data_IF_248557842424
#
_entry.id   IF_248557842424
#
_cell.length_a   1.000
_cell.length_b   1.000
_cell.length_c   1.000
_cell.angle_alpha   90.00
_cell.angle_beta   90.00
_cell.angle_gamma   90.00
#
_symmetry.space_group_name_H-M   'P 1'
#
loop_
_entity.id
_entity.type
_entity.pdbx_description
1 polymer ?
#
# COMPACT_ATOMS: atom_id res chain seq x y z
N UNK A 1 -13.23 21.26 -16.97
CA UNK A 1 -14.26 20.83 -15.57
C UNK A 1 -14.29 22.14 -14.59
N UNK A 2 -15.13 22.48 -13.78
CA UNK A 2 -15.50 23.99 -13.08
C UNK A 2 -14.78 23.40 -11.70
N UNK A 3 -14.41 24.59 -11.32
CA UNK A 3 -14.03 24.56 -9.70
C UNK A 3 -14.46 24.21 -8.64
N UNK A 4 -14.30 23.64 -7.58
CA UNK A 4 -15.46 23.14 -6.55
C UNK A 4 -15.99 24.61 -5.65
N UNK A 5 -17.47 24.94 -6.22
CA UNK A 5 -18.03 26.20 -5.34
C UNK A 5 -18.59 26.18 -4.26
N UNK A 6 -18.30 24.93 -3.37
CA UNK A 6 -18.61 24.49 -2.04
C UNK A 6 -17.67 24.31 -1.11
N UNK A 7 -16.75 25.35 -1.32
CA UNK A 7 -15.03 25.00 -0.41
C UNK A 7 -15.21 25.55 0.79
N UNK A 8 -16.36 26.54 1.39
CA UNK A 8 -16.31 26.76 2.45
C UNK A 8 -16.96 26.27 3.62
N UNK A 9 -17.53 25.00 3.53
CA UNK A 9 -17.30 24.02 4.60
C UNK A 9 -16.22 23.15 4.53
N UNK A 10 -16.01 22.76 5.94
CA UNK A 10 -14.56 21.97 6.46
C UNK A 10 -14.97 20.77 5.88
N UNK A 11 -15.48 19.72 4.99
CA UNK A 11 -16.08 18.47 4.82
C UNK A 11 -15.06 19.02 2.94
N UNK A 12 -15.21 19.91 2.64
CA UNK A 12 -14.25 20.51 1.21
C UNK A 12 -12.92 20.28 1.03
N UNK A 13 -12.34 20.04 2.65
CA UNK A 13 -11.00 19.65 2.49
C UNK A 13 -10.47 18.57 1.99
N UNK A 14 -11.30 17.39 1.96
CA UNK A 14 -11.32 15.97 1.65
C UNK A 14 -11.75 16.10 -0.33
N UNK A 15 -12.12 16.82 -0.73
CA UNK A 15 -12.37 17.06 -1.83
C UNK A 15 -11.41 17.65 -2.82
N UNK A 16 -10.76 16.41 -3.25
CA UNK A 16 -9.68 16.51 -4.33
C UNK A 16 -9.70 16.08 -6.04
N UNK A 17 -10.66 15.86 -6.63
CA UNK A 17 -10.51 15.94 -7.59
C UNK A 17 -11.68 16.86 -8.48
N UNK A 18 -11.70 17.38 -9.84
CA UNK A 18 -12.56 17.61 -10.39
C UNK A 18 -14.31 17.58 -10.05
N UNK A 19 -15.37 18.90 -10.04
CA UNK A 19 -16.17 18.34 -10.46
C UNK A 19 -17.14 17.79 -11.46
N UNK A 20 -18.20 17.22 -11.29
CA UNK A 20 -18.54 16.00 -12.07
C UNK A 20 -20.22 16.28 -11.96
N UNK A 21 -21.28 16.88 -12.77
CA UNK A 21 -22.68 16.52 -12.48
C UNK A 21 -23.44 16.57 -12.98
N UNK A 22 -24.54 15.67 -12.76
CA UNK A 22 -25.56 15.54 -13.97
C UNK A 22 -26.79 16.14 -13.39
N UNK A 23 -27.46 17.06 -14.26
CA UNK A 23 -28.94 17.24 -13.62
C UNK A 23 -29.62 17.26 -14.70
N UNK A 24 -31.10 16.44 -14.06
CA UNK A 24 -31.82 16.00 -15.11
C UNK A 24 -32.90 16.81 -14.98
N UNK A 25 -33.76 17.52 -15.69
CA UNK A 25 -35.27 18.27 -15.73
C UNK A 25 -36.37 17.17 -16.43
N UNK A 26 -37.31 18.21 -15.83
CA UNK A 26 -38.48 17.65 -16.91
C UNK A 26 -38.96 18.55 -18.02
N UNK A 27 -39.92 17.97 -19.03
CA UNK A 27 -40.46 18.81 -19.55
C UNK A 27 -40.77 20.38 -19.70
N UNK A 28 -41.24 20.58 -18.51
CA UNK A 28 -40.89 21.73 -17.72
C UNK A 28 -40.25 22.71 -17.03
N UNK A 29 -38.86 22.14 -17.51
CA UNK A 29 -37.64 22.62 -17.12
C UNK A 29 -37.43 22.67 -15.54
N UNK A 30 -37.84 21.73 -14.47
CA UNK A 30 -37.93 21.85 -12.80
C UNK A 30 -37.13 20.47 -13.00
N UNK A 31 -35.81 20.72 -12.00
CA UNK A 31 -34.92 19.92 -11.64
C UNK A 31 -35.50 18.41 -10.65
N UNK A 32 -34.80 17.50 -11.35
CA UNK A 32 -35.80 16.06 -10.86
C UNK A 32 -34.87 15.43 -9.77
N UNK A 33 -34.90 15.57 -8.63
CA UNK A 33 -33.83 14.71 -7.43
C UNK A 33 -34.53 13.17 -7.79
N UNK A 34 -33.08 12.70 -8.24
CA UNK A 34 -33.99 11.07 -8.42
C UNK A 34 -32.54 10.37 -7.08
N UNK A 35 -33.22 9.96 -6.27
CA UNK A 35 -32.18 8.74 -4.96
C UNK A 35 -32.93 7.77 -5.09
N UNK A 36 -32.36 6.22 -4.45
CA UNK A 36 -32.79 4.88 -4.45
C UNK A 36 -33.16 4.42 -5.90
N UNK A 37 -32.18 4.31 -6.93
CA UNK A 37 -31.83 3.54 -7.68
C UNK A 37 -31.64 2.12 -7.45
N UNK A 38 -32.43 1.25 -8.33
CA UNK A 38 -32.64 -0.05 -8.41
C UNK A 38 -31.40 -0.48 -8.64
N UNK A 39 -30.08 0.06 -9.84
CA UNK A 39 -29.37 -0.03 -9.92
C UNK A 39 -28.16 1.39 -9.73
N UNK A 40 -27.35 1.03 -9.21
CA UNK A 40 -26.01 2.01 -8.86
C UNK A 40 -25.46 2.33 -10.02
N UNK A 41 -25.71 3.83 -10.44
CA UNK A 41 -24.90 4.64 -11.42
C UNK A 41 -23.31 4.64 -11.26
N UNK A 42 -22.79 4.30 -12.55
CA UNK A 42 -21.36 4.06 -12.34
C UNK A 42 -20.28 5.65 -13.00
N UNK A 43 -20.21 6.27 -12.09
CA UNK A 43 -19.44 7.56 -12.60
C UNK A 43 -17.73 7.63 -12.68
N UNK A 44 -17.20 7.76 -13.52
CA UNK A 44 -15.94 8.01 -13.82
C UNK A 44 -14.75 9.12 -13.77
N UNK A 45 -14.63 9.09 -12.57
CA UNK A 45 -13.57 10.91 -12.66
C UNK A 45 -12.39 10.93 -12.58
N UNK A 46 -11.76 11.60 -13.61
CA UNK A 46 -10.29 11.27 -13.75
C UNK A 46 -9.45 12.41 -12.75
N UNK A 47 -8.36 12.10 -12.09
CA UNK A 47 -7.47 12.42 -11.33
C UNK A 47 -6.63 13.39 -11.84
N UNK A 48 -6.63 14.44 -10.62
CA UNK A 48 -5.21 15.58 -11.23
C UNK A 48 -3.92 14.95 -10.53
N UNK A 49 -3.40 14.71 -11.70
CA UNK A 49 -1.80 14.79 -11.68
C UNK A 49 -1.55 13.13 -12.01
N UNK A 50 -0.17 12.93 -12.11
CA UNK A 50 0.39 11.53 -12.17
C UNK A 50 0.85 11.28 -10.77
N UNK A 51 -0.17 9.74 -10.87
CA UNK A 51 -0.78 8.64 -9.86
C UNK A 51 1.12 8.65 -9.60
N UNK A 52 2.10 8.75 -8.26
CA UNK A 52 3.39 8.61 -7.62
C UNK A 52 2.99 6.54 -7.29
N UNK A 53 4.90 6.46 -7.54
CA UNK A 53 4.77 5.32 -7.96
C UNK A 53 6.34 5.41 -6.76
N UNK A 54 6.18 4.26 -6.38
CA UNK A 54 7.61 3.98 -5.76
C UNK A 54 8.42 3.24 -6.19
N UNK A 55 9.78 3.39 -6.62
CA UNK A 55 10.35 2.42 -7.26
C UNK A 55 10.99 1.87 -6.32
N UNK A 56 10.97 0.08 -6.19
CA UNK A 56 11.67 -0.31 -4.99
C UNK A 56 12.02 -2.11 -5.64
N UNK A 57 13.50 -2.05 -4.74
CA UNK A 57 14.37 -3.36 -5.43
C UNK A 57 13.92 -4.39 -4.55
N UNK A 58 13.23 -5.21 -5.13
CA UNK A 58 13.44 -6.41 -4.62
C UNK A 58 14.36 -7.71 -4.19
N UNK A 59 14.76 -8.11 -3.69
CA UNK A 59 16.37 -8.87 -3.68
C UNK A 59 15.99 -10.13 -2.97
N UNK A 60 16.20 -10.97 -4.12
CA UNK A 60 15.70 -12.64 -4.12
C UNK A 60 17.05 -13.63 -4.30
N UNK A 61 17.57 -14.38 -3.12
CA UNK A 61 18.77 -15.26 -3.28
C UNK A 61 18.87 -16.12 -4.56
N UNK A 62 20.19 -16.18 -5.11
CA UNK A 62 20.18 -16.89 -6.35
C UNK A 62 19.85 -18.45 -5.75
N UNK A 63 20.63 -18.76 -4.67
CA UNK A 63 20.25 -20.32 -3.95
C UNK A 63 18.77 -20.93 -4.10
N UNK A 64 18.03 -20.12 -4.13
CA UNK A 64 16.79 -20.56 -4.23
C UNK A 64 16.13 -20.52 -5.54
N UNK A 65 16.99 -19.88 -6.98
CA UNK A 65 16.34 -20.17 -8.10
C UNK A 65 17.32 -21.42 -8.30
N UNK A 66 18.29 -21.96 -8.40
CA UNK A 66 19.00 -22.96 -9.04
C UNK A 66 18.81 -24.27 -8.24
N UNK A 67 17.68 -24.28 -7.85
CA UNK A 67 17.02 -26.37 -7.56
C UNK A 67 16.60 -26.32 -8.47
N UNK A 68 16.81 -27.18 -8.94
CA UNK A 68 16.28 -28.17 -10.69
C UNK A 68 15.24 -29.08 -10.63
N UNK A 69 14.52 -29.20 -9.39
CA UNK A 69 13.19 -29.79 -9.24
C UNK A 69 12.32 -28.22 -8.81
N UNK A 70 10.88 -28.17 -8.92
CA UNK A 70 10.12 -27.47 -9.07
C UNK A 70 10.31 -26.98 -7.16
N UNK A 71 10.71 -25.92 -7.01
CA UNK A 71 10.46 -25.49 -5.73
C UNK A 71 9.14 -25.27 -4.87
N UNK A 72 8.82 -26.40 -4.04
CA UNK A 72 8.13 -26.46 -3.27
C UNK A 72 8.30 -25.08 -2.87
N UNK A 73 7.01 -24.12 -2.44
CA UNK A 73 6.76 -23.08 -1.89
C UNK A 73 7.66 -23.40 -0.61
N UNK A 74 7.73 -24.23 0.34
CA UNK A 74 8.15 -24.18 1.31
C UNK A 74 9.65 -24.40 1.52
N UNK A 75 10.26 -23.43 0.89
CA UNK A 75 12.35 -23.51 0.68
C UNK A 75 11.47 -21.57 1.03
N UNK A 76 10.88 -21.21 1.00
CA UNK A 76 11.18 -19.17 1.48
C UNK A 76 10.57 -19.33 2.70
N UNK A 77 11.44 -18.47 3.12
CA UNK A 77 11.00 -18.14 5.13
C UNK A 77 10.77 -16.12 5.07
N UNK A 78 9.88 -16.12 6.12
CA UNK A 78 9.47 -14.55 6.23
C UNK A 78 9.91 -13.66 6.00
N UNK A 79 11.60 -13.57 5.73
CA UNK A 79 12.67 -12.46 5.15
C UNK A 79 12.79 -12.68 3.89
N UNK A 80 11.59 -13.24 2.75
CA UNK A 80 11.43 -13.32 1.41
C UNK A 80 10.39 -12.23 1.16
N UNK A 81 9.99 -12.08 2.04
CA UNK A 81 8.70 -11.30 1.89
C UNK A 81 9.07 -9.81 1.85
N UNK A 82 8.85 -9.35 0.71
CA UNK A 82 8.74 -7.71 0.62
C UNK A 82 7.38 -6.98 1.54
N UNK A 83 7.43 -6.96 2.64
CA UNK A 83 6.57 -6.03 3.44
C UNK A 83 6.09 -4.46 2.70
N UNK A 84 5.30 -3.74 2.91
CA UNK A 84 4.61 -2.71 2.69
C UNK A 84 4.05 -2.42 3.61
N UNK A 85 4.23 -1.11 4.65
CA UNK A 85 3.32 -0.61 5.14
C UNK A 85 2.62 0.68 4.99
N UNK A 86 1.45 0.87 5.06
CA UNK A 86 0.38 2.18 4.85
C UNK A 86 -0.74 1.85 5.81
N UNK A 87 -1.37 3.33 5.99
CA UNK A 87 -2.42 2.99 6.76
C UNK A 87 -3.54 4.12 5.94
N UNK A 88 -4.92 3.44 6.18
CA UNK A 88 -5.95 3.84 5.56
C UNK A 88 -7.31 4.22 6.17
N UNK A 89 -7.83 5.59 6.37
CA UNK A 89 -8.79 5.85 7.23
C UNK A 89 -9.83 5.62 6.90
N UNK A 90 -11.05 5.45 7.82
CA UNK A 90 -11.95 5.43 7.72
C UNK A 90 -12.68 5.84 6.81
N UNK A 91 -13.86 5.09 6.17
CA UNK A 91 -14.99 5.13 5.27
C UNK A 91 -13.74 5.61 3.40
N UNK A 92 -12.69 5.57 3.63
CA UNK A 92 -11.63 5.57 2.56
C UNK A 92 -11.66 3.47 2.10
N UNK A 93 -12.07 3.85 0.24
CA UNK A 93 -11.71 2.71 -0.16
C UNK A 93 -10.29 2.82 -0.25
N UNK A 94 -9.42 1.84 -0.81
CA UNK A 94 -7.95 1.13 -1.42
C UNK A 94 -7.68 0.67 -2.46
N UNK A 95 -6.73 1.40 -3.08
CA UNK A 95 -5.74 0.87 -4.63
C UNK A 95 -4.82 0.68 -4.20
N UNK A 96 -4.27 -0.86 -4.49
CA UNK A 96 -2.60 -1.09 -4.21
C UNK A 96 -2.35 -1.67 -5.82
N UNK A 97 -1.57 -0.54 -6.55
CA UNK A 97 -0.37 -0.63 -7.62
C UNK A 97 0.38 -1.50 -7.74
N UNK A 98 0.56 -2.94 -7.98
CA UNK A 98 2.26 -3.32 -8.14
C UNK A 98 2.47 -4.01 -9.26
N UNK A 99 3.44 -3.87 -9.67
CA UNK A 99 3.88 -3.44 -10.97
C UNK A 99 5.50 -4.30 -11.09
N UNK A 100 5.51 -5.17 -11.74
CA UNK A 100 7.50 -5.51 -12.12
C UNK A 100 8.01 -4.85 -13.26
N UNK A 101 8.82 -4.11 -13.06
CA UNK A 101 9.57 -3.60 -14.06
C UNK A 101 9.85 -4.08 -15.54
N UNK A 102 10.26 -5.57 -14.96
CA UNK A 102 10.54 -6.46 -16.36
C UNK A 102 9.17 -6.85 -16.54
N UNK A 103 8.76 -7.21 -17.74
CA UNK A 103 7.94 -8.34 -18.48
C UNK A 103 8.05 -9.71 -18.36
N UNK A 104 6.99 -10.25 -18.18
CA UNK A 104 6.59 -12.17 -17.82
C UNK A 104 6.85 -12.53 -16.28
N UNK A 105 6.78 -11.22 -15.21
CA UNK A 105 7.34 -11.32 -14.03
C UNK A 105 5.50 -11.85 -13.51
N UNK A 106 5.13 -12.52 -12.52
CA UNK A 106 4.28 -12.89 -11.98
C UNK A 106 4.38 -12.58 -10.33
N UNK A 107 3.78 -11.71 -9.58
CA UNK A 107 4.25 -12.25 -8.35
C UNK A 107 2.99 -12.27 -7.53
N UNK A 108 2.86 -13.03 -6.50
CA UNK A 108 2.22 -13.39 -5.59
C UNK A 108 2.36 -11.97 -4.42
N UNK A 109 0.76 -11.66 -4.27
CA UNK A 109 0.37 -10.31 -3.38
C UNK A 109 -0.39 -10.57 -2.65
N UNK A 110 -0.63 -10.50 -1.42
CA UNK A 110 -1.22 -10.56 -0.03
C UNK A 110 -1.34 -9.24 0.37
N UNK A 111 -2.95 -9.23 1.25
CA UNK A 111 -3.16 -7.78 2.06
C UNK A 111 -3.35 -8.15 3.11
N UNK A 112 -2.95 -8.03 4.13
CA UNK A 112 -3.36 -8.45 5.49
C UNK A 112 -3.50 -7.16 6.34
N UNK A 113 -4.88 -7.07 7.16
CA UNK A 113 -5.25 -5.64 8.31
C UNK A 113 -4.26 -5.78 9.57
N UNK A 114 -3.66 -4.80 9.97
CA UNK A 114 -3.16 -4.80 11.33
C UNK A 114 -2.27 -5.56 11.63
N UNK A 115 -1.68 -6.72 11.03
CA UNK A 115 -0.78 -7.53 11.25
C UNK A 115 0.32 -8.00 9.77
N UNK A 116 0.82 -8.37 10.40
CA UNK A 116 2.09 -8.50 8.92
C UNK A 116 1.75 -9.79 8.43
N UNK A 117 1.53 -10.06 7.24
CA UNK A 117 1.81 -11.13 6.73
C UNK A 117 2.65 -12.14 6.70
N UNK A 118 2.30 -14.07 6.77
CA UNK A 118 3.36 -14.66 6.84
C UNK A 118 3.64 -15.29 5.78
N UNK A 119 4.32 -16.41 5.78
CA UNK A 119 4.36 -17.29 4.48
C UNK A 119 3.34 -18.02 4.76
N UNK A 120 2.21 -19.05 5.55
CA UNK A 120 1.32 -19.43 5.64
C UNK A 120 0.15 -18.49 4.63
N UNK A 121 -0.17 -17.65 5.58
CA UNK A 121 -0.63 -16.75 4.69
C UNK A 121 -0.92 -16.36 2.75
N UNK A 122 0.67 -16.18 2.72
CA UNK A 122 1.12 -15.54 1.18
C UNK A 122 0.49 -17.24 0.48
N UNK A 123 0.83 -18.54 1.11
CA UNK A 123 0.26 -19.63 0.68
C UNK A 123 -0.90 -20.05 0.30
N UNK A 124 -2.02 -19.55 0.91
CA UNK A 124 -3.24 -20.07 0.90
C UNK A 124 -4.54 -18.86 0.18
N UNK A 125 -4.18 -17.54 -0.17
CA UNK A 125 -4.90 -16.64 -0.15
C UNK A 125 -3.95 -15.33 -0.86
N UNK A 126 -2.85 -15.40 -0.99
CA UNK A 126 -2.51 -14.10 -2.18
C UNK A 126 -2.83 -14.38 -3.61
N UNK A 127 -3.01 -13.18 -4.01
CA UNK A 127 -3.51 -13.16 -5.45
C UNK A 127 -2.05 -12.70 -6.24
N UNK A 128 -2.78 -13.71 -7.43
CA UNK A 128 -1.49 -13.53 -8.63
C UNK A 128 -1.31 -11.84 -9.46
N UNK A 129 -0.12 -10.93 -9.60
CA UNK A 129 -0.22 -9.88 -10.45
C UNK A 129 0.64 -10.17 -11.60
N UNK A 130 0.66 -9.60 -12.72
CA UNK A 130 -0.45 -9.46 -12.86
C UNK A 130 -1.54 -10.09 -13.40
N UNK A 131 -3.22 -10.00 -12.69
CA UNK A 131 -4.16 -10.69 -13.09
C UNK A 131 -4.28 -11.05 -13.80
N UNK A 132 -4.91 -12.51 -14.53
CA UNK A 132 -4.96 -13.26 -15.83
C UNK A 132 -6.09 -12.32 -16.68
N UNK A 133 -5.85 -12.66 -17.81
CA UNK A 133 -6.92 -11.67 -18.44
C UNK A 133 -8.18 -12.39 -18.38
N UNK A 134 -8.73 -13.34 -18.45
CA UNK A 134 -10.51 -13.93 -18.24
C UNK A 134 -10.46 -13.97 -16.68
N UNK A 135 -10.16 -13.04 -15.71
CA UNK A 135 -9.79 -12.55 -14.56
C UNK A 135 -10.72 -11.33 -14.38
N UNK A 136 -10.26 -10.72 -15.35
CA UNK A 136 -10.76 -9.01 -15.37
C UNK A 136 -12.10 -8.94 -15.91
N UNK A 137 -12.96 -8.09 -15.53
CA UNK A 137 -14.00 -7.98 -15.99
C UNK A 137 -15.70 -9.03 -15.88
N UNK A 138 -14.88 -10.23 -15.26
CA UNK A 138 -16.15 -11.43 -15.09
C UNK A 138 -16.66 -11.24 -14.28
N UNK A 139 -16.80 -10.51 -12.44
CA UNK A 139 -17.14 -10.74 -11.34
C UNK A 139 -17.47 -9.17 -10.85
N UNK A 140 -18.47 -9.11 -10.11
CA UNK A 140 -18.81 -7.90 -9.54
C UNK A 140 -18.50 -7.99 -8.40
N UNK A 141 -18.11 -8.77 -7.57
CA UNK A 141 -17.92 -8.89 -6.09
C UNK A 141 -16.47 -9.03 -5.84
N UNK A 142 -15.73 -9.14 -7.06
CA UNK A 142 -14.23 -9.30 -6.42
C UNK A 142 -13.28 -9.25 -7.43
N UNK A 143 -12.95 -8.16 -8.63
CA UNK A 143 -12.02 -8.19 -9.46
C UNK A 143 -11.82 -6.58 -10.30
N UNK A 144 -10.76 -6.39 -9.88
CA UNK A 144 -10.18 -5.13 -10.46
C UNK A 144 -9.99 -4.94 -12.04
N UNK A 145 -10.34 -3.80 -12.22
CA UNK A 145 -10.44 -3.34 -13.67
C UNK A 145 -8.67 -3.20 -14.52
N UNK A 146 -7.92 -3.38 -13.31
CA UNK A 146 -6.58 -3.55 -13.89
C UNK A 146 -5.53 -4.61 -13.50
N UNK A 147 -5.00 -5.42 -14.39
CA UNK A 147 -4.10 -6.47 -14.51
C UNK A 147 -3.16 -6.29 -13.07
N UNK A 148 -3.12 -4.86 -12.92
CA UNK A 148 -1.42 -4.74 -11.56
C UNK A 148 -2.04 -3.89 -10.14
N UNK A 149 -3.34 -4.49 -9.78
CA UNK A 149 -4.45 -3.25 -8.97
C UNK A 149 -5.38 -4.36 -8.12
N UNK A 150 -5.11 -3.96 -7.09
CA UNK A 150 -5.77 -4.29 -5.85
C UNK A 150 -6.60 -3.83 -5.63
N UNK A 151 -7.80 -4.18 -5.11
CA UNK A 151 -9.06 -3.20 -4.48
C UNK A 151 -9.40 -3.73 -2.83
N UNK A 152 -9.46 -3.09 -2.13
CA UNK A 152 -10.45 -3.01 -1.15
C UNK A 152 -11.26 -2.00 -0.91
N UNK A 153 -12.14 -2.62 -0.42
CA UNK A 153 -13.39 -1.42 0.10
C UNK A 153 -13.50 -0.72 1.47
N UNK A 154 -14.38 0.36 1.08
CA UNK A 154 -14.09 1.49 2.38
C UNK A 154 -14.33 0.31 3.71
N UNK A 155 -14.16 0.85 4.43
CA UNK A 155 -14.05 0.33 5.68
C UNK A 155 -14.71 0.89 7.07
N UNK A 156 -15.26 0.84 8.31
CA UNK A 156 -15.66 1.74 9.13
C UNK A 156 -14.74 1.96 10.14
N UNK A 157 -13.74 2.17 10.10
CA UNK A 157 -12.51 1.96 10.85
C UNK A 157 -10.92 2.11 10.22
N UNK A 158 -10.27 3.05 10.80
CA UNK A 158 -8.92 3.55 10.74
C UNK A 158 -7.93 1.83 10.44
N UNK A 159 -7.62 1.84 9.47
CA UNK A 159 -7.06 0.23 9.14
C UNK A 159 -5.07 0.12 9.03
N UNK A 160 -4.53 -0.12 9.44
CA UNK A 160 -3.00 -0.36 8.76
C UNK A 160 -3.03 -1.53 7.95
N UNK A 161 -2.72 -1.10 6.91
CA UNK A 161 -2.35 -2.56 6.16
C UNK A 161 -1.04 -3.10 5.51
N UNK A 162 -0.44 -4.00 5.52
CA UNK A 162 0.42 -5.10 5.01
C UNK A 162 0.10 -5.66 4.10
N UNK A 163 1.26 -5.13 3.21
CA UNK A 163 1.24 -5.67 2.03
C UNK A 163 2.31 -6.71 1.58
N UNK A 164 2.38 -8.07 1.55
CA UNK A 164 3.00 -8.95 1.08
C UNK A 164 3.28 -9.23 -0.25
N UNK A 165 4.76 -9.19 -0.77
CA UNK A 165 4.79 -9.29 -2.03
C UNK A 165 6.29 -10.53 -2.46
N UNK A 166 6.01 -10.92 -2.88
CA UNK A 166 6.84 -12.33 -3.02
C UNK A 166 6.79 -12.58 -4.87
N UNK A 167 7.82 -13.38 -5.21
CA UNK A 167 8.28 -13.65 -6.65
C UNK A 167 7.04 -15.11 -6.70
N UNK A 168 6.45 -15.40 -7.77
CA UNK A 168 6.37 -16.57 -8.23
C UNK A 168 6.62 -17.20 -8.79
N UNK A 169 7.72 -18.41 -8.37
CA UNK A 169 8.50 -19.28 -9.05
C UNK A 169 7.36 -20.37 -10.15
N UNK A 170 7.83 -19.91 -11.95
CA UNK A 170 7.12 -20.92 -12.29
C UNK A 170 8.17 -21.84 -13.14
N UNK A 171 7.79 -23.07 -12.88
CA UNK A 171 8.88 -24.17 -13.24
C UNK A 171 9.41 -23.90 -14.06
N UNK A 172 11.30 -24.40 -14.07
CA UNK A 172 12.35 -23.94 -14.94
C UNK A 172 12.33 -24.84 -16.23
N UNK A 173 11.29 -25.15 -17.17
CA UNK A 173 11.12 -25.63 -18.69
C UNK A 173 11.10 -24.34 -19.68
N UNK A 174 11.59 -23.31 -19.19
CA UNK A 174 11.83 -21.62 -19.65
C UNK A 174 12.69 -21.01 -18.77
N UNK A 175 13.56 -21.30 -18.35
CA UNK A 175 15.13 -20.57 -17.91
C UNK A 175 15.25 -20.02 -18.52
N UNK A 176 14.99 -19.67 -20.11
CA UNK A 176 15.40 -18.28 -20.54
C UNK A 176 14.75 -16.96 -19.33
N UNK A 177 13.86 -17.19 -19.11
CA UNK A 177 13.66 -15.35 -17.92
C UNK A 177 14.96 -15.26 -16.80
N UNK A 178 15.21 -16.40 -16.47
CA UNK A 178 16.33 -16.23 -15.41
C UNK A 178 17.75 -16.11 -16.49
N UNK A 179 17.83 -16.56 -17.80
CA UNK A 179 18.67 -16.46 -18.26
C UNK A 179 18.91 -14.96 -19.21
N UNK A 180 18.24 -14.14 -19.05
CA UNK A 180 18.34 -12.39 -19.55
C UNK A 180 18.96 -12.06 -19.01
N UNK A 181 19.98 -11.89 -17.50
CA UNK A 181 20.90 -11.22 -17.25
C UNK A 181 22.03 -12.49 -17.48
N UNK A 182 22.63 -12.20 -18.55
CA UNK A 182 24.03 -12.89 -18.41
C UNK A 182 24.93 -13.47 -17.46
N UNK A 183 24.66 -14.49 -17.13
CA UNK A 183 25.86 -15.05 -15.79
C UNK A 183 26.67 -15.15 -16.28
N UNK A 184 27.41 -14.96 -17.63
CA UNK A 184 28.56 -15.36 -18.23
C UNK A 184 29.98 -14.65 -17.72
N UNK A 185 30.24 -13.74 -17.21
CA UNK A 185 30.24 -12.62 -16.45
C UNK A 185 30.91 -12.76 -15.14
N UNK A 186 30.38 -13.15 -14.42
CA UNK A 186 30.43 -12.52 -12.65
C UNK A 186 30.96 -13.62 -11.90
N UNK A 187 32.32 -12.98 -11.32
CA UNK A 187 33.37 -14.36 -10.85
C UNK A 187 32.42 -15.00 -9.24
N UNK A 188 32.75 -16.39 -9.24
CA UNK A 188 32.14 -17.12 -9.05
C UNK A 188 32.35 -16.89 -7.04
N UNK A 189 32.58 -16.03 -6.42
CA UNK A 189 32.74 -15.14 -5.19
C UNK A 189 31.62 -14.25 -4.67
N UNK A 190 31.13 -13.62 -5.09
CA UNK A 190 29.72 -12.49 -5.15
C UNK A 190 28.76 -13.43 -4.78
N UNK A 191 28.06 -13.98 -4.06
CA UNK A 191 26.77 -14.31 -4.29
C UNK A 191 25.63 -12.91 -4.00
N UNK A 192 25.45 -12.81 -5.97
CA UNK A 192 24.64 -11.50 -5.83
C UNK A 192 22.96 -12.33 -6.04
N UNK A 193 22.49 -11.86 -5.20
CA UNK A 193 20.72 -11.94 -5.22
C UNK A 193 20.19 -11.37 -7.03
N UNK A 194 19.31 -12.02 -7.14
CA UNK A 194 18.49 -11.65 -8.21
C UNK A 194 18.06 -10.23 -7.74
N UNK A 195 18.22 -8.76 -8.31
CA UNK A 195 17.41 -7.52 -7.89
C UNK A 195 16.14 -7.47 -8.69
N UNK A 196 15.02 -7.30 -8.67
CA UNK A 196 13.67 -7.22 -9.11
C UNK A 196 13.64 -5.68 -9.08
N UNK A 197 13.22 -5.14 -10.11
CA UNK A 197 12.68 -3.31 -9.64
C UNK A 197 11.23 -3.59 -9.97
N UNK A 198 10.34 -2.95 -8.70
CA UNK A 198 9.10 -2.96 -8.94
C UNK A 198 8.37 -1.54 -8.57
N UNK A 199 7.50 -1.18 -9.26
CA UNK A 199 6.73 0.27 -9.47
C UNK A 199 5.54 -0.65 -8.25
N UNK A 200 5.18 -0.07 -7.44
CA UNK A 200 4.35 -0.19 -6.17
C UNK A 200 3.74 1.75 -5.90
N UNK A 201 2.54 1.63 -5.74
CA UNK A 201 1.66 2.70 -5.79
C UNK A 201 0.34 2.29 -4.21
N UNK A 202 0.06 3.08 -3.40
CA UNK A 202 -1.07 2.39 -2.36
C UNK A 202 -1.84 4.79 -2.67
N UNK A 203 -2.89 4.62 -2.49
CA UNK A 203 -4.17 5.09 -2.96
C UNK A 203 -5.26 4.87 -2.09
N UNK A 204 -5.66 5.98 -1.90
CA UNK A 204 -7.37 6.02 -1.07
C UNK A 204 -8.14 6.72 -1.61
N UNK A 205 -9.15 6.09 -1.94
CA UNK A 205 -10.01 6.83 -2.47
C UNK A 205 -11.38 7.63 -1.63
N UNK A 206 -12.40 8.41 -2.16
CA UNK A 206 -13.81 8.76 -1.46
C UNK A 206 -14.87 9.52 -2.75
N UNK A 207 -15.49 8.98 -2.84
CA UNK A 207 -16.46 9.29 -3.71
C UNK A 207 -17.90 10.40 -2.80
N UNK A 208 -17.76 11.78 -3.07
CA UNK A 208 -18.28 12.25 -2.51
C UNK A 208 -19.40 13.40 -3.19
N UNK A 209 -20.58 13.88 -2.76
CA UNK A 209 -21.72 14.25 -2.66
C UNK A 209 -22.11 15.51 -2.58
N UNK A 210 -22.21 16.67 -3.23
CA UNK A 210 -22.69 17.59 -2.38
C UNK A 210 -24.31 17.64 -1.85
N UNK A 211 -24.16 17.16 -0.45
CA UNK A 211 -25.63 16.95 -0.27
C UNK A 211 -26.42 18.69 0.61
N UNK A 212 -27.16 19.09 -0.82
CA UNK A 212 -27.92 20.29 -0.78
C UNK A 212 -28.96 20.51 0.71
N UNK A 213 -29.00 19.53 1.25
CA UNK A 213 -29.62 19.93 2.76
C UNK A 213 -28.95 19.81 3.97
N UNK A 214 -28.20 19.31 3.93
CA UNK A 214 -27.34 19.15 5.11
C UNK A 214 -26.08 20.13 5.03
N UNK A 215 -25.91 21.06 3.87
CA UNK A 215 -25.26 21.32 3.29
C UNK A 215 -23.63 21.42 3.66
N UNK A 216 -23.61 20.16 3.11
CA UNK A 216 -21.94 19.29 3.33
C UNK A 216 -21.53 17.94 2.09
N UNK A 217 -20.49 17.87 1.97
CA UNK A 217 -19.92 16.63 1.47
C UNK A 217 -19.82 15.20 1.76
N UNK A 218 -20.87 14.75 1.45
CA UNK A 218 -21.08 13.25 2.03
C UNK A 218 -21.10 12.07 1.36
N UNK A 219 -20.70 10.89 1.39
CA UNK A 219 -20.26 9.35 0.90
C UNK A 219 -21.68 9.08 1.06
N UNK A 220 -22.58 9.60 1.62
CA UNK A 220 -23.91 8.51 1.37
C UNK A 220 -24.82 8.08 0.51
N UNK A 221 -24.65 6.42 0.11
CA UNK A 221 -25.46 6.06 -1.27
C UNK A 221 -24.27 6.06 -2.03
N UNK A 222 -23.12 6.22 -2.23
CA UNK A 222 -21.71 6.51 -3.00
C UNK A 222 -20.98 5.08 -2.54
N UNK A 223 -20.05 4.37 -3.48
CA UNK A 223 -18.93 3.95 -2.75
C UNK A 223 -18.25 4.12 -4.03
N UNK A 224 -16.63 3.62 -3.61
CA UNK A 224 -15.54 3.28 -4.95
C UNK A 224 -16.17 2.27 -5.42
N UNK A 225 -15.90 2.48 -6.68
CA UNK A 225 -16.06 0.87 -7.61
C UNK A 225 -14.96 0.51 -7.63
N UNK A 226 -14.92 -0.89 -8.01
CA UNK A 226 -14.19 -1.85 -7.93
C UNK A 226 -12.68 -1.51 -9.17
N UNK A 227 -13.77 -0.66 -10.66
CA UNK A 227 -13.20 -0.22 -11.38
C UNK A 227 -12.27 0.99 -11.29
N UNK A 228 -12.07 1.39 -10.31
CA UNK A 228 -11.07 2.18 -9.96
C UNK A 228 -9.73 2.01 -10.37
N UNK A 229 -8.91 3.44 -10.67
CA UNK A 229 -7.35 2.72 -10.79
C UNK A 229 -6.28 3.98 -10.44
N UNK A 230 -5.32 3.97 -10.08
CA UNK A 230 -4.47 4.65 -9.62
C UNK A 230 -4.31 6.17 -10.75
N UNK A 231 -4.88 6.32 -11.76
CA UNK A 231 -5.43 7.65 -12.90
C UNK A 231 -6.87 7.73 -12.81
N UNK A 232 -7.53 7.30 -12.45
CA UNK A 232 -8.93 7.37 -12.24
C UNK A 232 -9.74 6.66 -10.67
N UNK A 233 -10.35 7.69 -10.56
CA UNK A 233 -11.27 7.19 -9.08
C UNK A 233 -12.95 6.74 -10.28
N UNK A 234 -13.74 5.88 -9.58
CA UNK A 234 -14.50 5.07 -10.53
C UNK A 234 -15.74 5.29 -9.24
N UNK A 235 -16.50 5.61 -9.23
CA UNK A 235 -17.84 5.65 -8.40
C UNK A 235 -19.08 4.97 -8.48
N UNK A 236 -19.60 4.36 -7.38
CA UNK A 236 -21.10 3.53 -7.79
C UNK A 236 -22.18 4.30 -7.31
N UNK A 237 -23.00 5.02 -7.59
CA UNK A 237 -24.12 5.72 -6.44
C UNK A 237 -25.42 5.56 -6.77
N UNK A 238 -25.89 5.28 -5.94
CA UNK A 238 -27.94 5.40 -5.74
C UNK A 238 -28.70 6.47 -5.82
N UNK A 239 -27.75 7.49 -6.42
CA UNK A 239 -28.50 8.73 -6.52
C UNK A 239 -27.92 9.84 -7.64
N UNK A 240 -28.64 10.86 -7.89
CA UNK A 240 -27.60 11.81 -9.15
C UNK A 240 -27.61 12.94 -8.45
N UNK A 241 -26.93 13.32 -8.37
CA UNK A 241 -26.42 14.86 -7.85
C UNK A 241 -24.94 15.53 -8.36
N UNK A 242 -24.40 16.58 -8.01
CA UNK A 242 -23.41 17.44 -7.98
C UNK A 242 -22.22 16.46 -7.45
N UNK A 243 -21.35 15.48 -8.33
CA UNK A 243 -20.43 14.60 -7.61
C UNK A 243 -18.97 15.43 -7.75
N UNK A 244 -18.16 14.87 -6.24
CA UNK A 244 -16.96 15.22 -6.46
C UNK A 244 -16.10 13.71 -5.55
N UNK A 245 -14.85 13.72 -6.24
CA UNK A 245 -13.83 12.52 -4.91
C UNK A 245 -12.89 12.98 -4.46
N UNK A 246 -12.34 12.34 -3.35
CA UNK A 246 -10.77 12.62 -2.88
C UNK A 246 -10.12 11.26 -3.84
N UNK A 247 -8.50 11.95 -4.37
CA UNK A 247 -7.88 11.24 -4.04
C UNK A 247 -6.48 11.83 -3.15
N UNK A 248 -6.16 10.79 -2.71
CA UNK A 248 -5.20 10.89 -1.89
C UNK A 248 -3.67 10.15 -1.76
N UNK A 249 -2.39 10.80 -2.25
CA UNK A 249 -1.21 9.68 -2.60
C UNK A 249 -0.11 9.98 -1.24
N UNK A 250 -0.32 8.52 -0.53
CA UNK A 250 0.40 8.43 1.06
C UNK A 250 2.06 9.01 0.65
N UNK A 251 2.15 10.09 1.17
CA UNK A 251 3.53 10.21 1.17
C UNK A 251 4.59 9.63 1.86
N UNK A 252 4.30 8.61 2.82
CA UNK A 252 5.51 7.95 3.39
C UNK A 252 5.07 6.86 3.91
N UNK A 253 5.20 5.61 2.61
CA UNK A 253 4.99 4.41 2.85
C UNK A 253 6.20 3.79 3.49
N UNK A 254 6.31 2.49 4.14
CA UNK A 254 7.42 2.42 5.30
C UNK A 254 7.50 1.25 4.44
N UNK A 255 8.77 0.89 3.97
CA UNK A 255 8.96 -0.63 3.27
C UNK A 255 10.38 -0.98 4.42
N UNK A 256 9.58 -2.33 4.72
CA UNK A 256 10.11 -3.88 5.75
C UNK A 256 10.38 -4.73 4.92
N UNK A 257 11.94 -5.11 5.03
CA UNK A 257 12.36 -6.26 4.70
C UNK A 257 12.53 -7.33 5.99
N UNK A 258 12.02 -8.21 5.50
CA UNK A 258 12.20 -9.28 7.16
C UNK A 258 13.24 -9.39 7.82
N UNK A 259 14.47 -8.29 7.60
CA UNK A 259 15.11 -8.42 8.54
C UNK A 259 15.02 -7.35 9.86
N UNK A 260 13.84 -7.32 10.50
CA UNK A 260 13.85 -6.35 11.74
C UNK A 260 14.29 -7.45 12.98
N UNK A 261 14.68 -8.21 13.06
CA UNK A 261 15.94 -8.91 14.08
C UNK A 261 17.43 -7.56 14.11
N UNK A 262 17.71 -6.83 12.80
CA UNK A 262 18.71 -6.10 13.12
C UNK A 262 19.43 -5.05 14.05
N UNK A 263 18.13 -4.93 14.64
CA UNK A 263 18.52 -4.03 16.22
C UNK A 263 19.17 -4.94 17.07
N UNK A 264 19.23 -6.12 17.16
CA UNK A 264 20.15 -6.99 18.23
C UNK A 264 20.86 -8.15 17.92
N UNK A 265 20.70 -8.28 16.73
CA UNK A 265 21.48 -9.15 15.89
C UNK A 265 22.82 -9.00 16.43
N UNK A 266 23.77 -9.51 17.75
CA UNK A 266 24.61 -9.07 17.67
C UNK A 266 25.90 -10.08 16.99
N UNK A 267 26.02 -10.63 15.76
CA UNK A 267 26.34 -11.29 15.03
C UNK A 267 27.07 -10.49 14.05
N UNK A 268 26.10 -9.69 13.46
CA UNK A 268 26.15 -9.05 12.01
C UNK A 268 27.49 -7.36 12.07
N UNK A 269 27.18 -6.47 13.84
CA UNK A 269 27.88 -5.35 13.52
C UNK A 269 28.65 -5.09 14.94
N UNK A 270 29.23 -6.33 15.29
CA UNK A 270 29.97 -6.47 17.16
C UNK A 270 30.30 -4.50 17.07
N UNK A 271 30.84 -3.71 16.70
CA UNK A 271 30.89 -2.69 16.02
C UNK A 271 30.28 -1.94 16.91
N UNK A 272 29.35 -1.83 16.35
CA UNK A 272 28.20 -0.65 16.42
C UNK A 272 27.30 -1.31 18.33
N UNK A 273 27.09 -1.95 18.59
CA UNK A 273 27.01 -2.93 19.79
C UNK A 273 27.81 -2.14 20.71
N UNK A 274 28.81 -2.87 20.79
CA UNK A 274 29.79 -2.02 21.52
C UNK A 274 30.27 -0.71 21.72
N UNK A 275 29.96 0.49 20.94
CA UNK A 275 30.13 1.49 20.74
C UNK A 275 28.30 2.07 21.69
N UNK A 276 27.50 1.63 21.49
CA UNK A 276 26.11 1.40 22.32
C UNK A 276 26.69 1.28 24.01
N UNK A 277 26.77 0.12 24.49
CA UNK A 277 27.28 -0.61 25.12
C UNK A 277 28.34 0.85 26.20
N UNK A 278 29.12 1.30 25.55
CA UNK A 278 30.12 1.74 26.21
C UNK A 278 29.83 3.18 26.21
N UNK A 279 29.01 3.83 25.71
CA UNK A 279 28.31 5.36 26.25
C UNK A 279 27.51 5.12 26.94
N UNK A 280 26.30 3.49 27.22
CA UNK A 280 25.68 3.63 28.55
C UNK A 280 26.69 3.10 29.58
N UNK A 281 27.38 2.64 29.56
CA UNK A 281 28.45 2.23 30.39
C UNK A 281 28.99 3.60 31.04
N UNK A 282 29.50 4.62 30.21
CA UNK A 282 29.83 5.74 30.58
C UNK A 282 28.92 6.67 31.61
N UNK A 283 27.73 6.85 30.70
CA UNK A 283 26.65 7.67 31.16
C UNK A 283 26.19 7.07 32.65
N UNK A 284 25.99 5.59 32.75
CA UNK A 284 25.53 4.96 34.54
C UNK A 284 26.99 5.80 35.01
N UNK A 285 28.45 5.75 35.13
CA UNK A 285 29.19 6.07 35.71
C UNK A 285 29.16 7.41 35.81
N UNK A 286 28.92 8.16 35.09
CA UNK A 286 28.64 9.78 35.25
C UNK A 286 27.28 9.50 36.34
N UNK A 287 26.63 9.00 36.18
CA UNK A 287 25.14 9.46 36.91
C UNK A 287 25.49 9.09 38.35
N UNK A 288 25.95 7.85 38.84
CA UNK A 288 26.39 7.23 39.72
C UNK A 288 27.61 8.23 40.33
N UNK A 289 28.49 8.89 40.19
CA UNK A 289 29.41 10.01 40.92
C UNK A 289 28.63 10.89 40.79
N UNK A 290 27.70 11.29 39.77
CA UNK A 290 26.98 12.85 40.34
C UNK A 290 26.11 12.44 41.40
N UNK A 291 25.21 11.54 41.90
CA UNK A 291 24.38 11.33 42.59
C UNK A 291 25.34 10.87 44.01
N UNK A 292 26.74 11.00 43.82
CA UNK A 292 27.37 10.43 44.94
C UNK A 292 27.76 11.70 45.35
N UNK A 293 28.19 12.59 44.13
CA UNK A 293 28.68 14.36 44.92
C UNK A 293 27.32 14.95 45.34
N UNK A 294 26.17 14.92 45.00
CA UNK A 294 24.45 15.43 45.58
C UNK A 294 24.69 15.23 47.02
N UNK A 295 24.99 13.74 47.15
CA UNK A 295 24.62 13.39 48.73
C UNK A 295 25.75 13.86 49.53
N UNK A 296 26.83 14.09 49.05
CA UNK A 296 27.68 14.86 49.86
C UNK A 296 26.98 16.32 50.34
N UNK A 297 26.75 17.15 49.08
CA UNK A 297 26.20 17.86 49.19
C UNK A 297 25.25 18.47 50.13
N UNK A 298 24.54 17.75 50.27
CA UNK A 298 23.27 17.45 51.22
C UNK A 298 23.21 17.09 53.09
N UNK A 299 24.66 16.70 53.01
CA UNK A 299 25.16 16.82 54.41
C UNK A 299 25.75 18.15 54.97
N UNK A 300 25.82 19.06 54.08
CA UNK A 300 26.13 20.52 54.38
C UNK A 300 24.88 21.73 54.89
N UNK A 301 23.69 20.93 54.81
CA UNK A 301 22.59 21.92 54.85
C UNK A 301 21.52 21.28 56.52
N UNK A 302 22.49 20.57 57.04
CA UNK A 302 21.71 20.12 58.15
C UNK A 302 22.69 20.95 59.47
N UNK A 303 23.31 21.26 59.79
CA UNK A 303 24.11 22.25 61.30
C UNK A 303 23.62 23.77 60.76
#
# INVERSE_FOLDING_TARGET
>A
MKENPYTWHSSADSVTTDLMGIVLRNSQGHELNIENLSENLTISLPTKGIPHMDRVQLSVPISELEKSTPTMLSDYKDRDILVVEFRADEGSAVIIYVKPVEENITLKVYVKEDERPDMNDMNSNATRIPHDADTLYRSRTDKTAHPNVIYMPKSNHNRTLFIGILLENNNPRNSEFVAGYNMSGIPENETQGLHLELDIGTYTFNCLFWNEFLQMWSDAGCDVSPLATPGGLSCDCNHMTTFSGSFFVIPNVAYHFGHENVFLTSSNNPVTASVISAVWLLYIILVVYAKRHDRKDTSHVSQ
#
